data_IF_341993604793
#
_entry.id   IF_341993604793
#
_cell.length_a   1.000
_cell.length_b   1.000
_cell.length_c   1.000
_cell.angle_alpha   90.00
_cell.angle_beta   90.00
_cell.angle_gamma   90.00
#
_symmetry.space_group_name_H-M   'P 1'
#
loop_
_entity.id
_entity.type
_entity.pdbx_description
1 polymer ?
#
# COMPACT_ATOMS: atom_id res chain seq x y z
N UNK A 1 -24.80 -9.48 -10.91
CA UNK A 1 -23.49 -8.61 -10.08
C UNK A 1 -22.98 -8.99 -10.03
N UNK A 2 -21.52 -8.41 -10.13
CA UNK A 2 -19.80 -8.80 -10.65
C UNK A 2 -19.46 -9.47 -10.13
N UNK A 3 -18.72 -10.48 -10.34
CA UNK A 3 -17.93 -11.48 -9.38
C UNK A 3 -16.68 -10.15 -9.23
N UNK A 4 -16.27 -9.62 -10.01
CA UNK A 4 -14.80 -8.70 -9.24
C UNK A 4 -14.96 -7.82 -8.39
N UNK A 5 -16.68 -7.57 -8.42
CA UNK A 5 -16.76 -6.47 -7.01
C UNK A 5 -16.92 -7.38 -5.61
N UNK A 6 -16.90 -8.56 -5.72
CA UNK A 6 -17.57 -9.50 -4.58
C UNK A 6 -16.14 -9.55 -4.16
N UNK A 7 -15.51 -10.61 -5.05
CA UNK A 7 -13.57 -10.83 -4.71
C UNK A 7 -13.04 -9.41 -3.76
N UNK A 8 -13.48 -8.37 -4.67
CA UNK A 8 -12.58 -7.13 -3.59
C UNK A 8 -12.89 -6.70 -2.83
N UNK A 9 -14.52 -6.56 -2.50
CA UNK A 9 -14.91 -6.58 -0.87
C UNK A 9 -14.62 -7.99 0.06
N UNK A 10 -14.30 -8.94 0.22
CA UNK A 10 -13.83 -9.87 0.54
C UNK A 10 -12.41 -9.68 1.22
N UNK A 11 -11.61 -9.41 0.14
CA UNK A 11 -9.92 -8.79 0.23
C UNK A 11 -9.62 -7.57 0.69
N UNK A 12 -10.69 -6.68 1.03
CA UNK A 12 -10.92 -5.79 1.97
C UNK A 12 -11.02 -5.56 3.12
N UNK A 13 -12.21 -6.66 3.26
CA UNK A 13 -12.58 -6.71 5.09
C UNK A 13 -11.74 -6.64 5.35
N UNK A 14 -10.96 -7.84 5.65
CA UNK A 14 -9.73 -7.99 6.70
C UNK A 14 -8.41 -6.86 6.61
N UNK A 15 -8.35 -6.22 5.49
CA UNK A 15 -7.50 -5.61 5.23
C UNK A 15 -8.34 -3.93 5.84
N UNK A 16 -9.22 -3.79 6.19
CA UNK A 16 -9.58 -2.47 6.92
C UNK A 16 -9.42 -3.32 8.48
N UNK A 17 -9.93 -4.13 9.01
CA UNK A 17 -9.71 -4.51 10.45
C UNK A 17 -7.87 -4.55 10.53
N UNK A 18 -7.46 -5.00 10.03
CA UNK A 18 -5.36 -4.46 10.20
C UNK A 18 -5.48 -3.03 10.38
N UNK A 19 -5.42 -2.15 9.27
CA UNK A 19 -6.23 -1.16 9.40
C UNK A 19 -6.29 -0.18 10.54
N UNK A 20 -7.33 -0.72 11.02
CA UNK A 20 -7.90 0.11 12.47
C UNK A 20 -7.09 -0.28 13.26
N UNK A 21 -6.85 -2.03 13.66
CA UNK A 21 -5.50 -2.43 14.69
C UNK A 21 -4.41 -1.91 14.82
N UNK A 22 -4.10 -1.70 13.13
CA UNK A 22 -2.33 -0.53 13.02
C UNK A 22 -2.73 0.78 13.29
N UNK A 23 -3.70 1.40 13.10
CA UNK A 23 -3.94 3.12 13.89
C UNK A 23 -4.17 2.62 15.27
N UNK A 24 -4.63 1.58 15.90
CA UNK A 24 -4.88 1.67 17.39
C UNK A 24 -3.35 1.49 18.19
N UNK A 25 -2.80 0.33 17.67
CA UNK A 25 -1.77 -0.06 18.06
C UNK A 25 -0.89 1.18 18.14
N UNK A 26 -0.86 2.03 16.88
CA UNK A 26 -0.30 3.30 16.84
C UNK A 26 -0.21 4.60 18.40
N UNK A 27 -1.54 4.57 18.66
CA UNK A 27 -2.44 5.30 19.29
C UNK A 27 -1.71 4.93 20.91
N UNK A 28 -1.62 3.65 21.00
CA UNK A 28 -0.96 2.97 22.27
C UNK A 28 0.05 3.20 22.87
N UNK A 29 1.31 2.96 21.19
CA UNK A 29 2.57 3.16 21.48
C UNK A 29 3.17 4.57 21.31
N UNK A 30 2.40 5.68 20.99
CA UNK A 30 2.92 7.19 20.80
C UNK A 30 2.66 7.57 21.79
N UNK A 31 3.00 7.34 22.91
CA UNK A 31 3.14 7.95 24.47
C UNK A 31 4.45 8.14 24.66
N UNK A 32 5.64 7.45 23.57
CA UNK A 32 6.89 8.11 23.69
C UNK A 32 7.05 9.45 22.70
N UNK A 33 7.57 9.80 23.73
CA UNK A 33 8.36 11.39 22.38
C UNK A 33 7.51 12.56 21.40
N UNK A 34 6.80 13.09 21.52
CA UNK A 34 6.83 14.76 20.88
C UNK A 34 7.29 14.80 19.23
N UNK A 35 6.38 15.47 18.77
CA UNK A 35 6.41 16.67 17.86
C UNK A 35 6.50 15.91 16.36
N UNK A 36 5.38 14.87 15.86
CA UNK A 36 4.82 15.49 14.61
C UNK A 36 3.45 15.32 14.42
N UNK A 37 2.23 16.39 14.06
CA UNK A 37 1.20 15.98 13.52
C UNK A 37 1.03 14.76 12.35
N UNK A 38 1.40 13.78 12.84
CA UNK A 38 0.55 12.26 12.10
C UNK A 38 -1.06 12.26 12.75
N UNK A 39 -2.00 12.42 11.57
CA UNK A 39 -3.33 12.36 11.36
C UNK A 39 -3.84 11.27 11.60
N UNK A 40 -3.42 11.26 13.52
CA UNK A 40 -4.50 9.82 14.01
C UNK A 40 -5.81 9.58 13.48
N UNK A 41 -6.58 10.04 12.98
CA UNK A 41 -7.95 9.90 12.81
C UNK A 41 -7.95 8.84 11.63
N UNK A 42 -8.35 7.70 12.31
CA UNK A 42 -8.78 7.04 10.90
C UNK A 42 -9.64 7.47 10.02
N UNK A 43 -9.65 7.57 8.80
CA UNK A 43 -10.65 8.58 7.96
C UNK A 43 -11.98 7.57 7.46
N UNK A 44 -12.28 6.78 8.05
CA UNK A 44 -13.04 5.77 8.10
C UNK A 44 -13.75 5.06 9.33
N UNK A 45 -15.01 5.46 9.45
CA UNK A 45 -15.75 4.97 11.00
C UNK A 45 -16.40 3.53 10.43
N UNK A 46 -16.14 3.26 9.24
CA UNK A 46 -17.20 2.01 9.10
C UNK A 46 -16.21 0.82 7.50
N UNK A 47 -16.42 -0.09 7.63
CA UNK A 47 -16.20 -0.78 6.38
C UNK A 47 -16.56 -0.23 5.14
N UNK A 48 -17.88 0.03 5.25
CA UNK A 48 -18.91 0.19 4.01
C UNK A 48 -18.27 1.74 3.29
N UNK A 49 -18.06 2.08 4.29
CA UNK A 49 -17.03 3.76 3.56
C UNK A 49 -15.96 3.52 3.51
N UNK A 50 -14.93 2.61 3.81
CA UNK A 50 -13.98 2.43 3.52
C UNK A 50 -13.88 1.88 1.80
N UNK A 51 -14.74 1.12 1.77
CA UNK A 51 -15.02 0.21 0.80
C UNK A 51 -15.68 0.93 -0.65
N UNK A 52 -16.56 1.60 -0.25
CA UNK A 52 -16.80 3.05 -1.49
C UNK A 52 -15.79 3.72 -1.64
N UNK A 53 -14.65 4.01 -0.36
CA UNK A 53 -13.63 4.86 -0.89
C UNK A 53 -12.65 4.42 -1.91
N UNK A 54 -12.10 2.96 -1.72
CA UNK A 54 -11.68 2.32 -2.39
C UNK A 54 -12.25 2.69 -3.54
N UNK A 55 -13.61 1.47 -4.08
CA UNK A 55 -14.04 1.86 -5.34
C UNK A 55 -13.95 3.04 -6.21
N UNK A 56 -14.01 4.45 -5.34
CA UNK A 56 -13.79 5.36 -5.80
C UNK A 56 -12.87 6.04 -6.34
N UNK A 57 -11.77 5.34 -5.23
CA UNK A 57 -10.06 5.65 -5.83
C UNK A 57 -9.63 4.82 -6.74
N UNK A 58 -10.20 3.56 -7.36
CA UNK A 58 -10.29 2.99 -8.26
C UNK A 58 -10.54 3.30 -9.77
N UNK A 59 -11.69 3.94 -9.34
CA UNK A 59 -12.47 4.50 -10.61
C UNK A 59 -11.91 6.09 -11.68
N UNK A 60 -11.73 6.63 -10.30
CA UNK A 60 -11.47 7.93 -10.60
C UNK A 60 -10.10 8.65 -9.72
N UNK A 61 -9.43 7.65 -8.81
CA UNK A 61 -8.19 8.44 -8.83
C UNK A 61 -6.93 8.76 -9.54
N UNK A 62 -6.42 9.55 -9.07
CA UNK A 62 -5.11 10.02 -9.85
C UNK A 62 -4.55 9.70 -9.64
N UNK A 63 -2.91 9.09 -10.38
CA UNK A 63 -2.03 8.46 -10.30
C UNK A 63 -1.16 8.42 -8.96
N UNK A 64 -0.99 10.05 -8.44
CA UNK A 64 -0.35 10.34 -7.09
C UNK A 64 -1.37 9.85 -6.24
N UNK A 65 -3.05 9.73 -5.99
CA UNK A 65 -3.23 9.10 -5.23
C UNK A 65 -3.51 8.12 -4.71
N UNK A 66 -3.56 6.92 -6.42
CA UNK A 66 -3.41 5.46 -6.56
C UNK A 66 -1.85 5.05 -5.71
N UNK A 67 -0.73 5.96 -6.00
CA UNK A 67 0.59 5.46 -5.50
C UNK A 67 0.58 5.51 -3.96
N UNK A 68 -0.15 6.69 -3.64
CA UNK A 68 -0.37 6.58 -1.70
C UNK A 68 -0.90 5.72 -1.33
N UNK A 69 -2.33 5.01 -2.00
CA UNK A 69 -2.95 4.08 -1.90
C UNK A 69 -1.74 2.23 -1.54
N UNK A 70 -0.93 2.34 -2.88
CA UNK A 70 -0.77 1.09 -3.10
C UNK A 70 0.99 1.34 -2.17
N UNK A 71 1.41 2.41 -1.77
CA UNK A 71 2.51 3.00 -1.28
C UNK A 71 2.37 2.30 0.66
N UNK A 72 0.86 2.06 0.80
CA UNK A 72 0.39 1.40 1.99
C UNK A 72 0.38 0.03 2.20
N UNK A 73 -0.06 -0.57 0.85
CA UNK A 73 -0.26 -1.90 0.51
C UNK A 73 0.82 -2.43 0.25
N UNK A 74 1.82 -1.83 0.36
CA UNK A 74 3.36 -2.35 -0.21
C UNK A 74 4.22 -2.56 0.61
N UNK A 75 4.12 -1.32 0.81
CA UNK A 75 5.11 -0.93 2.19
C UNK A 75 4.85 -1.76 3.99
N UNK A 76 5.34 -3.02 3.88
CA UNK A 76 4.67 -3.69 5.06
C UNK A 76 5.82 -4.60 5.89
N UNK A 77 6.61 -4.67 5.08
CA UNK A 77 7.76 -5.71 6.11
C UNK A 77 8.77 -4.99 6.72
N UNK A 78 9.06 -3.30 6.84
CA UNK A 78 9.85 -2.51 7.55
C UNK A 78 9.24 -1.50 7.91
N UNK A 79 8.99 -0.63 8.77
CA UNK A 79 8.48 0.11 9.80
C UNK A 79 8.71 1.57 9.39
N UNK A 80 9.92 1.75 8.78
CA UNK A 80 10.12 3.13 8.40
C UNK A 80 9.68 3.67 6.66
N UNK A 81 8.73 2.53 6.22
CA UNK A 81 8.38 2.68 5.24
C UNK A 81 8.75 1.57 3.93
N UNK A 82 9.04 1.80 2.95
CA UNK A 82 8.88 0.98 1.79
C UNK A 82 10.59 0.76 1.27
N UNK A 83 10.43 -0.39 1.12
CA UNK A 83 11.76 -1.38 0.97
C UNK A 83 12.01 -0.91 -0.63
N UNK A 84 13.18 -1.19 -1.12
CA UNK A 84 13.66 -1.20 -2.80
C UNK A 84 13.08 -2.74 -3.04
N UNK A 85 12.72 -4.01 -2.84
CA UNK A 85 12.11 -4.86 -3.56
C UNK A 85 10.35 -4.54 -3.28
N UNK A 86 9.67 -3.72 -2.33
CA UNK A 86 8.80 -3.51 -2.26
C UNK A 86 8.54 -2.88 -3.53
N UNK A 87 9.07 -1.74 -3.96
CA UNK A 87 8.77 -0.30 -4.77
C UNK A 87 8.91 -1.24 -6.16
N UNK A 88 10.01 -1.81 -5.87
CA UNK A 88 9.97 -2.49 -7.35
C UNK A 88 8.83 -3.52 -7.92
N UNK A 89 8.52 -4.26 -7.04
CA UNK A 89 7.27 -4.81 -7.29
C UNK A 89 5.76 -4.18 -7.72
N UNK A 90 5.57 -2.97 -6.84
CA UNK A 90 4.61 -1.99 -7.11
C UNK A 90 4.74 -1.50 -8.47
N UNK A 91 6.05 -1.28 -8.73
CA UNK A 91 5.88 -0.19 -10.36
C UNK A 91 5.84 -1.37 -11.40
N UNK A 92 6.37 -2.50 -10.97
CA UNK A 92 5.96 -3.84 -11.95
C UNK A 92 4.67 -4.09 -11.89
N UNK A 93 3.84 -4.12 -11.01
CA UNK A 93 2.24 -4.59 -11.22
C UNK A 93 1.86 -3.03 -11.61
N UNK A 94 1.73 -1.96 -11.13
CA UNK A 94 1.15 -0.91 -11.56
C UNK A 94 1.96 -0.05 -11.73
N UNK A 95 3.04 0.32 -12.83
CA UNK A 95 3.27 1.73 -13.49
C UNK A 95 2.87 0.62 -15.02
N UNK A 96 1.45 1.29 -15.57
CA UNK A 96 1.66 1.13 -16.92
C UNK A 96 2.25 2.04 -17.93
N UNK A 97 3.00 1.58 -19.21
CA UNK A 97 4.21 1.96 -20.26
C UNK A 97 3.86 1.39 -21.13
N UNK A 98 2.92 1.38 -21.95
CA UNK A 98 2.37 0.41 -22.93
C UNK A 98 2.92 0.60 -23.86
N UNK A 99 4.04 1.37 -23.83
CA UNK A 99 5.16 2.00 -25.29
C UNK A 99 6.82 1.59 -24.74
N UNK A 100 6.73 1.01 -23.84
CA UNK A 100 8.65 1.14 -23.71
C UNK A 100 8.93 0.00 -24.31
N UNK A 101 10.27 0.04 -24.46
CA UNK A 101 11.30 -0.68 -24.94
C UNK A 101 11.49 -2.00 -23.49
N UNK A 102 11.29 -2.57 -24.10
CA UNK A 102 11.37 -4.11 -23.70
C UNK A 102 12.43 -4.32 -22.78
N UNK A 103 13.03 -3.49 -22.29
CA UNK A 103 14.20 -3.46 -21.30
C UNK A 103 13.51 -2.27 -19.88
N UNK A 104 12.67 -1.23 -20.19
CA UNK A 104 12.37 -0.68 -19.13
C UNK A 104 12.65 -1.15 -18.03
N UNK A 105 12.20 -1.93 -17.23
CA UNK A 105 11.94 -2.11 -15.87
C UNK A 105 13.57 -3.02 -15.44
N UNK A 106 14.27 -2.99 -16.65
CA UNK A 106 15.76 -2.94 -15.87
C UNK A 106 16.45 -2.08 -16.01
N UNK A 107 15.97 -1.03 -16.93
CA UNK A 107 16.68 0.39 -16.78
C UNK A 107 16.15 0.96 -15.16
N UNK A 108 14.37 1.20 -14.93
CA UNK A 108 14.18 1.63 -14.05
C UNK A 108 14.61 0.69 -12.84
N UNK A 109 14.81 -0.29 -12.96
CA UNK A 109 16.08 -0.83 -11.91
C UNK A 109 16.99 -1.07 -11.68
N UNK A 110 17.73 -0.61 -12.48
CA UNK A 110 19.49 0.05 -12.46
C UNK A 110 19.02 1.22 -11.79
N UNK A 111 18.39 1.90 -12.18
CA UNK A 111 18.04 3.57 -11.35
C UNK A 111 17.49 3.59 -10.26
N UNK A 112 16.90 2.71 -9.76
CA UNK A 112 16.45 2.73 -8.39
C UNK A 112 17.68 2.08 -7.45
N UNK A 113 18.33 1.02 -8.16
CA UNK A 113 19.64 0.67 -7.25
C UNK A 113 20.70 1.73 -7.20
N UNK A 114 21.09 2.79 -8.26
CA UNK A 114 21.87 3.58 -8.08
C UNK A 114 20.76 4.86 -7.14
N UNK A 115 19.84 5.23 -7.01
CA UNK A 115 18.92 5.98 -6.05
C UNK A 115 18.60 5.95 -4.61
N UNK A 116 18.48 4.41 -4.61
CA UNK A 116 18.00 3.55 -3.36
C UNK A 116 18.90 2.67 -3.06
N UNK A 117 20.16 3.31 -2.19
CA UNK A 117 21.37 2.53 -1.89
C UNK A 117 20.69 1.22 -1.01
N UNK A 118 19.81 1.39 0.19
CA UNK A 118 20.23 0.45 1.01
C UNK A 118 19.00 -0.94 0.30
N UNK A 119 19.18 -1.95 0.73
CA UNK A 119 18.95 -2.82 0.12
C UNK A 119 17.34 -3.07 1.30
N UNK A 120 17.70 -3.09 2.98
CA UNK A 120 16.56 -3.19 3.79
C UNK A 120 15.87 -1.98 4.58
N UNK A 121 16.92 -0.93 4.12
CA UNK A 121 15.97 0.41 4.66
C UNK A 121 14.97 0.89 3.88
N UNK A 122 13.69 0.51 4.98
CA UNK A 122 12.63 1.54 4.60
C UNK A 122 12.59 2.47 4.01
N UNK A 123 11.99 3.43 2.89
CA UNK A 123 11.74 4.84 2.83
C UNK A 123 10.86 5.21 3.07
N UNK A 124 10.39 6.74 3.29
CA UNK A 124 9.59 7.38 3.62
C UNK A 124 8.23 7.38 2.53
N UNK A 125 6.95 7.77 2.62
CA UNK A 125 6.33 8.03 1.01
C UNK A 125 6.99 9.33 0.81
N UNK A 126 7.28 10.05 0.91
CA UNK A 126 7.49 11.81 0.79
C UNK A 126 8.79 12.08 0.23
N UNK A 127 9.68 10.63 0.13
CA UNK A 127 11.30 10.23 -0.24
C UNK A 127 11.04 9.69 -1.48
N UNK A 128 10.71 8.75 -1.64
CA UNK A 128 9.87 7.83 -2.72
C UNK A 128 9.14 8.85 -3.81
N UNK A 129 8.23 9.78 -3.11
CA UNK A 129 7.11 10.41 -3.97
C UNK A 129 8.13 11.21 -5.09
N UNK A 130 8.84 11.98 -3.91
CA UNK A 130 10.16 13.13 -4.95
C UNK A 130 10.93 12.13 -5.81
N UNK A 131 11.53 11.13 -5.50
CA UNK A 131 12.12 10.40 -5.88
C UNK A 131 11.69 9.72 -7.46
N UNK A 132 10.42 9.58 -7.48
CA UNK A 132 9.47 8.95 -8.72
C UNK A 132 9.14 10.20 -9.62
N UNK A 133 9.11 11.53 -8.97
CA UNK A 133 8.67 12.43 -9.65
C UNK A 133 10.05 12.70 -10.22
N UNK A 134 10.99 12.94 -9.75
CA UNK A 134 12.22 12.93 -10.65
C UNK A 134 12.91 12.04 -11.60
N UNK A 135 12.11 11.03 -11.37
CA UNK A 135 12.79 10.22 -13.03
C UNK A 135 11.98 10.58 -14.43
N UNK A 136 13.33 10.39 -14.68
CA UNK A 136 13.28 11.05 -16.42
C UNK A 136 12.18 11.01 -17.27
N UNK A 137 11.50 9.76 -16.84
CA UNK A 137 10.00 8.70 -17.26
C UNK A 137 8.82 9.43 -16.63
N UNK A 138 9.01 10.32 -15.45
CA UNK A 138 7.99 10.82 -14.49
C UNK A 138 6.87 9.67 -14.29
N UNK A 139 8.10 7.88 -13.40
CA UNK A 139 7.34 7.10 -12.85
C UNK A 139 5.61 7.01 -12.48
N UNK A 140 5.27 8.20 -11.26
CA UNK A 140 4.69 8.97 -10.28
C UNK A 140 3.19 8.98 -11.87
N UNK A 141 3.61 9.77 -12.57
CA UNK A 141 2.52 9.79 -13.35
C UNK A 141 1.77 8.75 -14.72
N UNK A 142 2.24 7.67 -14.15
CA UNK A 142 2.13 6.53 -15.05
C UNK A 142 1.09 5.66 -14.06
N UNK A 143 1.21 5.72 -12.56
CA UNK A 143 0.70 4.82 -11.44
C UNK A 143 -0.06 4.62 -11.91
N UNK A 144 -1.06 3.34 -12.09
CA UNK A 144 -2.23 2.81 -11.86
C UNK A 144 -2.91 1.61 -11.38
N UNK A 145 -3.67 1.51 -10.49
CA UNK A 145 -4.20 0.23 -10.19
C UNK A 145 -4.47 -0.80 -10.74
N UNK A 146 -4.10 -1.91 -11.63
CA UNK A 146 -4.24 -2.63 -11.73
C UNK A 146 -4.84 -4.12 -10.43
N UNK A 147 -5.58 -4.28 -10.89
CA UNK A 147 -6.66 -4.43 -9.73
C UNK A 147 -6.74 -6.12 -9.50
N UNK A 148 -5.90 -6.72 -10.79
CA UNK A 148 -5.69 -8.31 -10.41
C UNK A 148 -5.13 -8.45 -9.39
N UNK A 149 -3.46 -7.88 -9.77
CA UNK A 149 -2.33 -7.71 -8.80
C UNK A 149 -2.22 -6.95 -7.33
N UNK A 150 -3.53 -5.89 -7.39
CA UNK A 150 -3.89 -5.13 -6.27
C UNK A 150 -4.18 -6.39 -5.04
N UNK A 151 -5.35 -7.19 -5.73
CA UNK A 151 -6.15 -8.50 -5.04
C UNK A 151 -5.25 -9.41 -4.45
N UNK A 152 -4.31 -9.72 -5.56
CA UNK A 152 -3.62 -10.77 -4.81
C UNK A 152 -2.41 -10.18 -4.08
N UNK A 153 -1.96 -8.98 -3.75
CA UNK A 153 -1.35 -8.18 -2.94
C UNK A 153 -2.04 -8.36 -1.58
N UNK A 154 -3.23 -8.08 -1.37
CA UNK A 154 -4.12 -7.78 -0.51
C UNK A 154 -4.41 -8.77 0.48
N UNK A 155 -4.62 -9.66 -0.62
CA UNK A 155 -5.20 -11.50 -0.15
C UNK A 155 -3.37 -12.31 0.94
N UNK A 156 -2.50 -11.75 -0.27
CA UNK A 156 -0.65 -11.98 0.59
C UNK A 156 -0.85 -11.45 2.02
N UNK A 157 -1.15 -10.31 2.06
CA UNK A 157 -0.82 -9.54 2.93
C UNK A 157 -1.62 -9.93 3.93
N UNK A 158 -2.65 -10.18 3.99
CA UNK A 158 -3.72 -11.17 4.66
C UNK A 158 -2.97 -12.12 5.68
N UNK A 159 -2.81 -12.59 5.12
CA UNK A 159 -1.97 -14.43 5.31
C UNK A 159 -0.43 -13.73 6.31
N UNK A 160 0.29 -13.17 5.38
CA UNK A 160 1.43 -12.84 6.36
C UNK A 160 1.72 -12.63 8.05
N UNK A 161 0.15 -11.84 7.97
CA UNK A 161 0.44 -11.32 9.51
C UNK A 161 -0.99 -12.35 10.17
N UNK A 162 -1.72 -13.16 9.71
CA UNK A 162 -2.34 -13.77 10.32
C UNK A 162 -2.25 -14.79 11.64
N UNK A 163 -1.05 -14.59 12.17
CA UNK A 163 -0.32 -14.85 13.85
C UNK A 163 -0.84 -13.41 14.78
N UNK A 164 -2.65 -13.58 14.15
CA UNK A 164 -2.84 -13.24 15.36
C UNK A 164 -2.92 -13.79 16.92
N UNK A 165 -2.26 -13.50 17.83
CA UNK A 165 -1.86 -13.51 18.96
C UNK A 165 -3.26 -14.61 19.39
N UNK A 166 -2.84 -16.18 19.26
CA UNK A 166 -4.14 -16.82 19.48
C UNK A 166 -5.34 -16.26 20.33
N UNK A 167 -5.02 -15.26 21.67
CA UNK A 167 -5.98 -14.93 22.27
C UNK A 167 -7.29 -13.77 21.84
N UNK A 168 -7.18 -13.82 20.25
CA UNK A 168 -7.89 -13.08 20.18
C UNK A 168 -9.00 -13.56 19.00
N UNK A 169 -9.15 -14.92 18.58
CA UNK A 169 -10.01 -15.45 18.26
C UNK A 169 -11.28 -15.92 18.64
N UNK A 170 -11.43 -15.92 20.05
CA UNK A 170 -12.50 -15.29 20.66
C UNK A 170 -13.14 -14.17 20.87
N UNK A 171 -12.63 -12.83 20.38
CA UNK A 171 -13.31 -11.79 19.97
C UNK A 171 -14.46 -11.66 18.84
N UNK A 172 -14.10 -12.43 17.65
CA UNK A 172 -14.54 -12.37 16.35
C UNK A 172 -15.53 -13.34 16.55
N UNK A 173 -16.01 -14.39 17.27
CA UNK A 173 -17.19 -14.57 17.77
C UNK A 173 -18.35 -13.89 18.16
N UNK A 174 -18.33 -12.92 18.55
CA UNK A 174 -19.31 -11.89 18.81
C UNK A 174 -19.83 -10.78 18.33
N UNK A 175 -20.05 -11.16 16.92
CA UNK A 175 -21.19 -10.47 16.25
C UNK A 175 -21.89 -11.43 15.39
#
# INVERSE_FOLDING_TARGET
>A
MDGSQHRLRVALKPHFHRLLQQADLIRHTSDYSSTKEMTTANPFSTFKEYCASVEILLQHGTSRQHFQYLFVVYAVTNPDGITRSELLALIQDHVDMNNEDARFFEKTYTWLKKHFASTTAGQSYDAIATLLASHPQKLLDHVHINVDRFLGKVEANNTVHCLLPDDFVTLIQQD
#
